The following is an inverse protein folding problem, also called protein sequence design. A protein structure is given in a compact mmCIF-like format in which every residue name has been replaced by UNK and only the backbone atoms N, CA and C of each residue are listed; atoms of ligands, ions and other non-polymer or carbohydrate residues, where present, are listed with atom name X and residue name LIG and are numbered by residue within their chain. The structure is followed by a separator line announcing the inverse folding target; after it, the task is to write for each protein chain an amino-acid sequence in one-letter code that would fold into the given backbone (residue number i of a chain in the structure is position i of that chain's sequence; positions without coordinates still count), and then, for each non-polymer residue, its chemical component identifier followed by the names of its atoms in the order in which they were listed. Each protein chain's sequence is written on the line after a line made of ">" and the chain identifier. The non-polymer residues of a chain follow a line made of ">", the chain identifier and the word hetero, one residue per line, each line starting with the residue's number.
data_IF_665641769655
#
_entry.id   IF_665641769655
#
_cell.length_a   1.000
_cell.length_b   1.000
_cell.length_c   1.000
_cell.angle_alpha   90.00
_cell.angle_beta   90.00
_cell.angle_gamma   90.00
#
_symmetry.space_group_name_H-M   'P 1'
#
loop_
_entity.id
_entity.type
_entity.pdbx_description
1 polymer ?
#
# COMPACT_ATOMS: atom_id res chain seq x y z
N UNK A 1 33.56 -23.46 42.59
CA UNK A 1 32.79 -22.50 43.14
C UNK A 1 33.47 -21.28 42.91
N UNK A 2 32.17 -20.37 42.98
CA UNK A 2 32.26 -19.05 42.28
C UNK A 2 31.78 -18.30 41.16
N UNK A 3 31.28 -19.00 40.36
CA UNK A 3 30.44 -17.75 39.22
C UNK A 3 29.31 -18.40 38.94
N UNK A 4 28.16 -18.95 39.85
CA UNK A 4 26.72 -18.82 39.53
C UNK A 4 26.15 -17.98 40.91
N UNK A 5 25.84 -16.55 41.14
CA UNK A 5 25.65 -15.94 41.87
C UNK A 5 25.86 -14.40 41.16
N UNK A 6 25.19 -13.98 40.15
CA UNK A 6 24.73 -12.62 39.91
C UNK A 6 24.11 -13.66 38.73
N UNK A 7 22.92 -13.06 38.18
CA UNK A 7 21.53 -12.44 38.71
C UNK A 7 20.43 -13.06 38.33
N UNK A 8 20.09 -13.97 39.27
CA UNK A 8 18.30 -14.38 39.61
C UNK A 8 17.62 -13.14 40.17
N UNK A 9 17.52 -11.93 39.39
CA UNK A 9 16.98 -11.01 39.81
C UNK A 9 16.38 -10.31 38.12
N UNK A 10 14.93 -10.62 37.95
CA UNK A 10 14.28 -9.98 37.48
C UNK A 10 12.79 -10.57 37.48
N UNK A 11 12.17 -11.79 38.05
CA UNK A 11 11.00 -12.43 38.03
C UNK A 11 10.10 -11.01 39.00
N UNK A 12 10.11 -10.36 38.79
CA UNK A 12 8.71 -9.31 38.60
C UNK A 12 8.59 -8.74 37.59
N UNK A 13 7.28 -8.17 36.74
CA UNK A 13 6.91 -7.35 35.64
C UNK A 13 6.02 -8.17 34.93
N UNK A 14 4.65 -7.90 35.19
CA UNK A 14 3.36 -7.58 34.30
C UNK A 14 3.31 -8.90 33.61
N UNK A 15 2.12 -9.33 33.61
CA UNK A 15 0.83 -10.03 32.79
C UNK A 15 0.36 -9.51 31.53
N UNK A 16 1.16 -7.64 31.54
CA UNK A 16 0.48 -6.76 30.30
C UNK A 16 1.20 -6.45 29.13
N UNK A 17 2.30 -7.57 29.20
CA UNK A 17 3.02 -7.96 28.05
C UNK A 17 2.78 -9.10 26.69
N UNK A 18 1.78 -10.16 27.26
CA UNK A 18 1.59 -11.48 26.74
C UNK A 18 1.16 -11.27 25.15
N UNK A 19 0.08 -9.86 24.93
CA UNK A 19 -0.83 -9.92 24.19
C UNK A 19 -0.34 -8.94 22.94
N UNK A 20 0.72 -8.79 22.45
CA UNK A 20 1.46 -8.34 21.36
C UNK A 20 2.22 -8.97 20.62
N UNK A 21 2.19 -10.54 20.82
CA UNK A 21 3.68 -11.04 19.91
C UNK A 21 2.68 -11.83 18.83
N UNK A 22 1.62 -11.68 18.88
CA UNK A 22 0.47 -13.06 17.60
C UNK A 22 -0.23 -12.23 16.27
N UNK A 23 0.56 -11.34 16.06
CA UNK A 23 -0.21 -10.24 15.20
C UNK A 23 1.03 -9.98 13.58
N UNK A 24 2.45 -10.87 13.93
CA UNK A 24 3.23 -10.48 12.99
C UNK A 24 3.76 -11.61 12.12
N UNK A 25 2.96 -12.77 12.44
CA UNK A 25 3.39 -13.84 11.40
C UNK A 25 2.60 -14.33 10.16
N UNK A 26 1.17 -13.51 10.32
CA UNK A 26 0.48 -13.62 9.04
C UNK A 26 0.78 -13.15 7.56
N UNK A 27 1.81 -12.33 7.29
CA UNK A 27 2.41 -11.54 6.44
C UNK A 27 3.76 -11.78 5.53
N UNK A 28 4.56 -12.69 6.16
CA UNK A 28 5.58 -12.87 5.61
C UNK A 28 5.55 -14.01 4.93
N UNK A 29 5.16 -13.82 3.23
CA UNK A 29 5.56 -15.25 2.34
C UNK A 29 6.65 -15.13 2.64
N UNK A 30 6.62 -16.26 2.28
CA UNK A 30 8.54 -16.94 2.12
C UNK A 30 9.01 -16.26 0.59
N UNK A 31 9.67 -15.28 1.05
CA UNK A 31 10.43 -15.24 -0.29
C UNK A 31 11.86 -15.74 -0.16
N UNK A 32 12.15 -16.56 -1.15
CA UNK A 32 13.05 -17.49 -1.69
C UNK A 32 13.94 -16.34 -2.04
N UNK A 33 15.38 -16.20 -1.10
CA UNK A 33 16.22 -15.28 -1.44
C UNK A 33 17.37 -15.82 -2.20
N UNK A 34 17.41 -16.81 -2.91
CA UNK A 34 17.93 -17.16 -4.09
C UNK A 34 17.64 -16.46 -5.24
N UNK A 35 18.44 -16.36 -6.47
CA UNK A 35 18.22 -15.96 -7.35
C UNK A 35 17.48 -16.85 -8.06
N UNK A 36 16.28 -16.62 -8.84
CA UNK A 36 15.20 -17.10 -9.76
C UNK A 36 15.99 -17.20 -11.27
N UNK A 37 16.73 -18.33 -11.69
CA UNK A 37 16.98 -18.75 -13.26
C UNK A 37 15.85 -18.46 -13.66
N UNK A 38 15.48 -17.48 -14.56
CA UNK A 38 13.99 -16.98 -15.72
C UNK A 38 14.54 -18.00 -16.95
N UNK A 39 13.16 -18.60 -17.20
CA UNK A 39 13.37 -19.50 -18.54
C UNK A 39 12.99 -18.56 -19.78
N UNK A 40 13.42 -19.00 -20.88
CA UNK A 40 13.85 -18.37 -22.63
C UNK A 40 12.25 -17.65 -22.37
N UNK A 41 12.42 -16.28 -22.65
CA UNK A 41 11.45 -15.77 -22.91
C UNK A 41 10.26 -14.82 -21.49
N UNK A 42 10.68 -15.73 -20.54
CA UNK A 42 10.47 -15.21 -19.04
C UNK A 42 10.68 -13.75 -19.06
N UNK A 43 9.52 -12.97 -18.16
CA UNK A 43 9.83 -11.37 -18.47
C UNK A 43 11.16 -11.35 -17.00
N UNK A 44 12.13 -10.54 -16.51
CA UNK A 44 12.43 -10.24 -14.89
C UNK A 44 11.66 -9.24 -14.63
N UNK A 45 10.56 -9.34 -14.02
CA UNK A 45 9.67 -8.45 -13.32
C UNK A 45 10.69 -7.69 -12.58
N UNK A 46 11.72 -7.91 -11.68
CA UNK A 46 12.10 -6.97 -10.51
C UNK A 46 13.15 -6.37 -11.60
N UNK A 47 13.96 -6.34 -12.34
CA UNK A 47 14.58 -5.80 -13.54
C UNK A 47 13.97 -5.19 -14.40
N UNK A 48 12.64 -4.77 -14.65
CA UNK A 48 11.87 -3.73 -15.38
C UNK A 48 11.48 -2.86 -14.77
N UNK A 49 11.21 -3.28 -13.14
CA UNK A 49 10.48 -2.62 -12.42
C UNK A 49 11.64 -1.40 -11.60
N UNK A 50 12.97 -2.07 -11.61
CA UNK A 50 14.39 -1.46 -11.31
C UNK A 50 14.42 -0.45 -12.57
N UNK A 51 14.06 -0.71 -13.60
CA UNK A 51 14.68 0.08 -15.00
C UNK A 51 13.76 0.68 -15.65
N UNK A 52 12.32 1.39 -14.55
CA UNK A 52 11.53 2.33 -15.04
C UNK A 52 12.26 3.71 -15.30
N UNK A 53 11.42 4.22 -16.64
CA UNK A 53 12.08 5.61 -16.96
C UNK A 53 10.93 7.12 -16.05
N UNK A 54 9.89 6.22 -15.68
CA UNK A 54 8.86 7.92 -15.39
C UNK A 54 9.44 8.29 -14.39
N UNK A 55 9.09 9.46 -14.19
CA UNK A 55 9.18 10.09 -13.33
C UNK A 55 9.06 9.88 -12.01
N UNK A 56 8.03 8.76 -12.00
CA UNK A 56 7.09 8.61 -10.12
C UNK A 56 7.71 7.13 -10.26
N UNK A 57 8.58 6.76 -9.64
CA UNK A 57 8.88 5.28 -9.49
C UNK A 57 7.80 4.31 -9.08
N UNK A 58 7.88 2.97 -9.83
CA UNK A 58 6.79 1.98 -9.26
C UNK A 58 6.07 2.00 -8.18
N UNK A 59 6.44 1.47 -6.95
CA UNK A 59 6.35 1.74 -5.73
C UNK A 59 5.72 2.81 -5.14
N UNK A 60 5.91 3.58 -5.16
CA UNK A 60 5.51 5.52 -5.31
C UNK A 60 4.01 5.41 -5.97
N UNK A 61 3.84 5.02 -7.39
CA UNK A 61 2.96 4.74 -8.10
C UNK A 61 1.88 4.33 -7.36
N UNK A 62 2.35 3.00 -6.61
CA UNK A 62 1.22 1.72 -6.17
C UNK A 62 0.80 2.50 -4.77
N UNK A 63 1.47 3.08 -3.76
CA UNK A 63 1.20 3.89 -2.76
C UNK A 63 0.12 4.56 -2.78
N UNK A 64 0.71 5.69 -4.13
CA UNK A 64 -0.25 6.75 -4.25
C UNK A 64 -1.42 6.53 -4.83
N UNK A 65 -1.84 5.28 -5.55
CA UNK A 65 -2.86 4.69 -5.90
C UNK A 65 -3.66 4.17 -4.87
N UNK A 66 -3.22 3.67 -3.74
CA UNK A 66 -3.80 3.00 -2.62
C UNK A 66 -4.54 4.55 -1.90
N UNK A 67 -3.59 5.59 -1.78
CA UNK A 67 -4.66 6.87 -1.24
C UNK A 67 -5.28 7.39 -1.89
N UNK A 68 -5.54 7.49 -3.10
CA UNK A 68 -6.88 7.86 -4.09
C UNK A 68 -7.80 6.97 -3.67
N UNK A 69 -7.73 5.54 -3.55
CA UNK A 69 -8.36 4.71 -3.36
C UNK A 69 -9.16 5.06 -1.94
N UNK A 70 -8.04 5.11 -1.10
CA UNK A 70 -9.09 5.09 -0.09
C UNK A 70 -10.08 6.24 0.45
N UNK A 71 -9.20 7.33 -0.41
CA UNK A 71 -9.84 8.94 -0.71
C UNK A 71 -11.35 8.84 -1.30
N UNK A 72 -11.82 7.49 -1.46
CA UNK A 72 -12.88 7.36 -2.59
C UNK A 72 -12.94 8.03 -3.73
N UNK A 73 -11.52 7.93 -4.45
CA UNK A 73 -11.54 8.81 -6.03
C UNK A 73 -11.80 10.17 -5.79
N UNK A 74 -11.31 10.56 -4.43
CA UNK A 74 -11.51 12.00 -4.57
C UNK A 74 -13.15 12.43 -3.70
N UNK A 75 -14.26 11.37 -3.61
CA UNK A 75 -15.34 11.68 -3.27
C UNK A 75 -15.54 11.75 -1.38
N UNK A 76 -14.43 10.92 -1.19
CA UNK A 76 -14.46 10.72 0.55
C UNK A 76 -13.59 12.60 1.18
N UNK A 77 -12.97 12.84 0.38
CA UNK A 77 -11.96 14.06 0.82
C UNK A 77 -12.01 15.39 -0.03
N UNK A 78 -13.62 15.12 -0.45
CA UNK A 78 -14.27 16.98 -1.40
C UNK A 78 -13.13 17.06 -2.71
N UNK A 79 -12.38 16.25 -3.22
CA UNK A 79 -11.21 16.07 -3.91
C UNK A 79 -9.69 16.72 -3.98
N UNK A 80 -9.94 16.88 -2.38
CA UNK A 80 -8.30 17.11 -2.39
C UNK A 80 -6.94 16.80 -2.86
N UNK A 81 -7.79 15.24 -2.76
CA UNK A 81 -6.15 14.46 -3.54
C UNK A 81 -6.06 14.48 -5.00
N UNK A 82 -7.49 15.03 -5.94
CA UNK A 82 -7.49 15.33 -7.19
C UNK A 82 -6.20 16.67 -7.71
N UNK A 83 -5.60 16.77 -8.75
CA UNK A 83 -5.14 17.99 -9.05
C UNK A 83 -5.69 18.83 -9.58
N UNK A 84 -5.22 20.59 -9.31
CA UNK A 84 -6.25 21.66 -9.45
C UNK A 84 -6.41 21.34 -10.65
N UNK A 85 -5.88 21.20 -11.99
CA UNK A 85 -5.87 20.77 -13.95
C UNK A 85 -6.56 19.66 -13.53
N UNK A 86 -7.39 18.84 -13.08
CA UNK A 86 -7.65 17.60 -12.80
C UNK A 86 -9.27 17.53 -14.12
N UNK A 87 -8.98 16.80 -15.07
CA UNK A 87 -9.91 16.22 -15.66
C UNK A 87 -9.89 14.38 -15.59
N UNK A 88 -11.93 14.55 -15.78
CA UNK A 88 -11.71 12.89 -16.21
C UNK A 88 -12.11 12.68 -17.33
N UNK A 89 -11.68 11.66 -18.24
CA UNK A 89 -11.92 11.16 -19.46
C UNK A 89 -12.24 9.87 -19.62
N UNK A 90 -13.00 9.63 -19.92
CA UNK A 90 -13.84 8.18 -20.52
C UNK A 90 -14.48 8.46 -21.68
N UNK A 91 -14.57 6.88 -22.01
CA UNK A 91 -15.13 7.05 -23.79
C UNK A 91 -16.45 7.28 -24.20
N UNK A 92 -16.92 7.87 -23.25
CA UNK A 92 -18.16 8.01 -23.28
C UNK A 92 -18.74 10.00 -22.88
N UNK A 93 -18.00 9.68 -21.66
CA UNK A 93 -18.16 10.93 -20.59
C UNK A 93 -16.63 11.69 -20.69
N UNK A 94 -17.00 12.65 -20.76
CA UNK A 94 -15.76 13.94 -20.60
C UNK A 94 -15.33 14.86 -21.79
N UNK A 95 -14.69 15.82 -21.89
CA UNK A 95 -13.70 15.89 -20.20
C UNK A 95 -14.44 16.68 -19.59
N UNK A 96 -14.52 16.48 -18.20
CA UNK A 96 -15.15 17.04 -16.84
C UNK A 96 -14.06 17.28 -15.74
N UNK A 97 -14.44 18.50 -15.91
CA UNK A 97 -13.26 19.44 -14.40
C UNK A 97 -13.90 18.51 -12.99
N UNK A 98 -12.66 19.12 -12.60
CA UNK A 98 -12.74 18.23 -11.02
C UNK A 98 -14.22 18.38 -10.61
N UNK A 99 -14.87 19.23 -10.17
CA UNK A 99 -16.43 19.67 -9.39
C UNK A 99 -17.17 19.22 -10.06
N UNK A 100 -17.38 18.97 -11.57
CA UNK A 100 -18.45 18.36 -12.23
C UNK A 100 -17.84 16.67 -12.30
N UNK A 101 -16.94 16.32 -12.23
CA UNK A 101 -16.58 14.63 -11.68
C UNK A 101 -16.85 14.50 -10.30
N UNK A 102 -17.02 15.52 -9.43
CA UNK A 102 -17.23 15.30 -7.76
C UNK A 102 -18.45 14.63 -7.99
N UNK A 103 -19.01 15.91 -8.70
CA UNK A 103 -20.93 16.09 -8.75
C UNK A 103 -21.47 14.95 -9.41
N UNK A 104 -20.54 14.49 -10.44
CA UNK A 104 -21.19 13.00 -10.92
C UNK A 104 -20.88 11.85 -10.03
N UNK A 105 -19.84 11.73 -9.66
CA UNK A 105 -19.72 10.82 -9.06
C UNK A 105 -20.35 10.61 -7.15
N UNK A 106 -20.66 11.46 -7.08
CA UNK A 106 -21.67 11.26 -5.91
C UNK A 106 -23.20 10.62 -5.90
N UNK A 107 -23.00 10.39 -7.02
CA UNK A 107 -24.11 10.05 -7.15
C UNK A 107 -24.83 8.54 -7.90
N UNK A 108 -23.01 7.97 -8.01
CA UNK A 108 -22.81 6.48 -7.91
C UNK A 108 -22.46 5.91 -6.73
N UNK A 109 -23.78 4.91 -6.12
CA UNK A 109 -23.14 3.89 -5.12
C UNK A 109 -22.61 2.63 -5.51
N UNK A 110 -21.66 2.95 -5.04
CA UNK A 110 -20.10 2.07 -5.76
C UNK A 110 -20.20 0.92 -4.98
N UNK A 111 -20.72 0.81 -3.39
CA UNK A 111 -21.00 0.02 -2.29
C UNK A 111 -21.66 -1.09 -2.46
N UNK A 112 -22.71 -1.09 -3.21
CA UNK A 112 -24.33 -1.57 -3.12
C UNK A 112 -24.07 -2.77 -4.39
N UNK A 113 -22.89 -2.64 -5.06
CA UNK A 113 -22.53 -4.38 -6.18
C UNK A 113 -22.08 -5.32 -5.67
#
# INVERSE_FOLDING_TARGET
>A
ERTIMHAIALLSLGSAQRGRALAAVAAVGFRSTAPRALIKGEVDEPALRAASPFPIAPDALIARAKEILDAGVGTRDGGACLAPDFEFCAAVVGPLGRDEYLSALGTFQLEDA
#
